data_IF_199682495143
#
_entry.id   IF_199682495143
#
_cell.length_a   1.000
_cell.length_b   1.000
_cell.length_c   1.000
_cell.angle_alpha   90.00
_cell.angle_beta   90.00
_cell.angle_gamma   90.00
#
_symmetry.space_group_name_H-M   'P 1'
#
loop_
_entity.id
_entity.type
_entity.pdbx_description
1 polymer ?
#
# COMPACT_ATOMS: atom_id res chain seq x y z
N UNK A 1 26.29 -5.58 15.73
CA UNK A 1 25.93 -6.89 14.64
C UNK A 1 24.67 -6.69 13.79
N UNK A 2 24.62 -7.44 13.06
CA UNK A 2 23.00 -7.43 12.09
C UNK A 2 22.39 -8.59 12.36
N UNK A 3 21.22 -8.83 13.18
CA UNK A 3 20.36 -10.04 12.92
C UNK A 3 20.42 -10.94 11.98
N UNK A 4 20.02 -12.14 11.94
CA UNK A 4 19.65 -12.29 10.73
C UNK A 4 18.19 -12.61 11.30
N UNK A 5 17.35 -13.21 11.79
CA UNK A 5 16.26 -13.05 12.06
C UNK A 5 15.55 -11.92 12.79
N UNK A 6 14.70 -12.05 11.76
CA UNK A 6 13.69 -10.51 12.33
C UNK A 6 12.90 -10.12 10.82
N UNK A 7 12.33 -9.10 11.12
CA UNK A 7 11.22 -8.90 9.83
C UNK A 7 13.03 -7.72 9.36
N UNK A 8 12.05 -8.05 7.59
CA UNK A 8 13.25 -6.84 6.52
C UNK A 8 12.87 -5.94 7.12
N UNK A 9 14.01 -5.01 6.64
CA UNK A 9 14.17 -3.39 7.00
C UNK A 9 14.08 -3.10 5.60
N UNK A 10 14.26 -3.06 4.92
CA UNK A 10 14.26 -3.12 3.21
C UNK A 10 12.74 -3.73 2.54
N UNK A 11 12.19 -2.91 2.03
CA UNK A 11 11.19 -3.07 0.58
C UNK A 11 11.34 -3.81 -0.47
N UNK A 12 10.71 -4.30 -1.20
CA UNK A 12 10.61 -5.12 -2.36
C UNK A 12 11.06 -3.56 -3.20
N UNK A 13 10.52 -2.78 -3.01
CA UNK A 13 10.96 -1.79 -4.29
C UNK A 13 12.08 -0.97 -3.92
N UNK A 14 12.55 -1.10 -2.73
CA UNK A 14 14.16 -0.50 -2.69
C UNK A 14 15.34 -1.71 -3.00
N UNK A 15 14.92 -3.25 -2.92
CA UNK A 15 15.48 -4.02 -3.88
C UNK A 15 15.36 -4.38 -4.69
N UNK A 16 14.38 -3.87 -5.53
CA UNK A 16 14.29 -3.88 -7.20
C UNK A 16 14.69 -2.62 -7.80
N UNK A 17 14.67 -1.82 -6.93
CA UNK A 17 15.72 -0.42 -7.12
C UNK A 17 17.05 -0.71 -7.69
N UNK A 18 17.39 -0.94 -6.34
CA UNK A 18 18.67 -1.34 -6.03
C UNK A 18 19.29 -2.55 -7.42
N UNK A 19 18.66 -3.47 -8.26
CA UNK A 19 18.95 -4.61 -8.53
C UNK A 19 18.76 -3.56 -10.65
N UNK A 20 18.22 -3.37 -10.24
CA UNK A 20 17.86 -2.79 -11.67
C UNK A 20 19.24 -1.51 -11.93
N UNK A 21 19.28 -0.91 -10.77
CA UNK A 21 20.64 0.06 -11.05
C UNK A 21 21.85 -0.53 -10.90
N UNK A 22 22.10 -1.23 -9.89
CA UNK A 22 23.49 -2.12 -10.12
C UNK A 22 23.06 -3.40 -11.61
N UNK A 23 22.62 -4.00 -12.29
CA UNK A 23 22.32 -4.58 -13.09
C UNK A 23 21.22 -4.29 -14.15
N UNK A 24 21.49 -3.33 -14.41
CA UNK A 24 20.35 -2.64 -15.38
C UNK A 24 19.81 -3.70 -16.78
N UNK A 25 20.77 -5.10 -16.66
CA UNK A 25 19.94 -5.71 -17.74
C UNK A 25 19.28 -7.15 -16.86
N UNK A 26 19.29 -6.89 -16.16
CA UNK A 26 18.99 -8.35 -15.06
C UNK A 26 17.43 -8.69 -16.17
N UNK A 27 16.99 -9.73 -15.81
CA UNK A 27 15.90 -10.33 -16.37
C UNK A 27 15.10 -9.96 -15.73
N UNK A 28 13.47 -9.67 -16.13
CA UNK A 28 12.30 -9.82 -15.70
C UNK A 28 11.83 -10.73 -14.43
N UNK A 29 12.78 -11.94 -14.82
CA UNK A 29 12.19 -12.73 -14.03
C UNK A 29 12.88 -12.40 -12.76
N UNK A 30 13.75 -11.99 -12.60
CA UNK A 30 14.82 -11.92 -11.60
C UNK A 30 14.01 -10.57 -10.42
N UNK A 31 13.35 -9.89 -10.90
CA UNK A 31 12.93 -8.38 -10.47
C UNK A 31 11.74 -9.32 -10.06
N UNK A 32 10.85 -9.92 -10.59
CA UNK A 32 9.68 -10.59 -10.39
C UNK A 32 9.23 -11.39 -9.08
N UNK A 33 10.81 -12.18 -9.14
CA UNK A 33 10.93 -13.21 -7.85
C UNK A 33 11.74 -12.41 -6.74
N UNK A 34 11.75 -10.82 -6.36
CA UNK A 34 12.41 -10.47 -5.21
C UNK A 34 11.11 -10.07 -4.29
N UNK A 35 10.07 -10.23 -4.48
CA UNK A 35 8.71 -10.54 -3.84
C UNK A 35 9.04 -11.77 -2.70
N UNK A 36 9.53 -12.58 -3.43
CA UNK A 36 9.47 -13.71 -2.40
C UNK A 36 10.34 -14.18 -1.23
N UNK A 37 12.01 -13.40 -1.49
CA UNK A 37 12.55 -13.21 -0.45
C UNK A 37 11.87 -12.19 0.72
N UNK A 38 11.04 -11.57 0.70
CA UNK A 38 9.92 -11.27 2.02
C UNK A 38 8.84 -11.87 2.31
N UNK A 39 8.54 -12.79 1.22
CA UNK A 39 7.35 -13.44 2.09
C UNK A 39 7.78 -15.10 2.31
N UNK A 40 8.88 -15.45 1.79
CA UNK A 40 9.84 -16.89 2.15
C UNK A 40 10.30 -16.71 3.70
N UNK A 41 11.08 -15.45 3.80
CA UNK A 41 11.98 -14.76 5.01
C UNK A 41 10.61 -14.67 6.40
N UNK A 42 10.03 -13.61 5.91
CA UNK A 42 8.72 -13.17 6.50
C UNK A 42 7.80 -14.36 7.57
N UNK A 43 7.73 -16.07 6.92
CA UNK A 43 7.23 -17.03 7.34
C UNK A 43 8.44 -17.65 8.07
N UNK A 44 9.40 -17.59 7.61
CA UNK A 44 10.71 -18.46 8.99
C UNK A 44 11.16 -17.62 9.90
N UNK A 45 10.68 -15.94 10.00
CA UNK A 45 10.71 -14.78 10.85
C UNK A 45 12.34 -14.73 10.52
N UNK A 46 13.03 -15.00 8.96
CA UNK A 46 14.10 -14.91 8.67
C UNK A 46 14.42 -13.31 8.18
N UNK A 47 15.45 -12.17 8.24
CA UNK A 47 15.53 -11.46 7.35
C UNK A 47 15.38 -11.37 5.78
N UNK A 48 14.20 -11.33 5.01
CA UNK A 48 14.41 -11.75 3.43
C UNK A 48 15.09 -10.83 2.64
N UNK A 49 15.79 -9.34 3.50
CA UNK A 49 16.30 -8.39 2.73
C UNK A 49 17.81 -8.89 3.08
N UNK A 50 18.01 -9.50 3.67
CA UNK A 50 19.23 -10.31 4.29
C UNK A 50 20.07 -11.11 3.10
N UNK A 51 18.91 -12.15 3.37
CA UNK A 51 18.85 -13.33 1.99
C UNK A 51 19.39 -12.42 0.85
N UNK A 52 18.09 -11.66 0.35
CA UNK A 52 18.38 -11.03 -1.11
C UNK A 52 19.92 -10.25 -1.04
N UNK A 53 20.16 -9.81 -0.29
CA UNK A 53 21.14 -8.67 -0.02
C UNK A 53 22.50 -9.80 -0.47
N UNK A 54 22.69 -11.30 0.17
CA UNK A 54 23.71 -12.48 -0.09
C UNK A 54 23.28 -12.97 -1.09
N UNK A 55 21.99 -13.01 -2.07
CA UNK A 55 21.92 -13.37 -3.45
C UNK A 55 23.03 -12.47 -4.32
N UNK A 56 22.48 -11.02 -4.21
CA UNK A 56 23.46 -10.04 -4.63
C UNK A 56 24.93 -10.17 -4.72
N UNK A 57 25.54 -10.64 -3.65
CA UNK A 57 26.93 -11.23 -3.64
C UNK A 57 27.24 -11.93 -4.60
N UNK A 58 26.23 -13.39 -4.23
CA UNK A 58 26.79 -14.93 -4.54
C UNK A 58 26.90 -14.81 -6.36
N UNK A 59 25.92 -14.11 -6.81
CA UNK A 59 25.78 -14.23 -8.36
C UNK A 59 26.38 -13.26 -8.83
N UNK A 60 26.86 -12.26 -8.34
CA UNK A 60 27.76 -10.56 -8.78
C UNK A 60 26.38 -9.97 -9.30
N UNK A 61 24.98 -9.88 -8.40
CA UNK A 61 23.91 -9.12 -9.16
C UNK A 61 23.08 -9.66 -9.93
N UNK A 62 23.32 -11.03 -9.89
CA UNK A 62 22.52 -11.77 -10.78
C UNK A 62 22.98 -11.61 -12.42
N UNK A 63 24.10 -11.54 -13.06
CA UNK A 63 24.76 -11.76 -13.63
C UNK A 63 25.37 -12.91 -14.15
N UNK A 64 25.67 -13.86 -13.32
CA UNK A 64 26.28 -15.03 -12.65
C UNK A 64 27.97 -15.42 -13.82
N UNK A 65 28.52 -14.17 -14.15
CA UNK A 65 29.42 -14.23 -14.98
C UNK A 65 30.78 -14.90 -14.58
N UNK A 66 30.88 -15.19 -13.18
CA UNK A 66 31.84 -15.51 -12.66
C UNK A 66 31.46 -16.93 -11.19
N UNK A 67 30.07 -17.43 -11.84
CA UNK A 67 29.44 -18.37 -10.36
C UNK A 67 29.07 -19.47 -11.06
N UNK A 68 29.08 -20.76 -10.41
CA UNK A 68 28.98 -22.19 -10.07
C UNK A 68 28.01 -22.25 -10.57
N UNK A 69 26.74 -21.85 -10.48
CA UNK A 69 25.43 -22.01 -10.47
C UNK A 69 24.30 -20.75 -11.84
N UNK A 70 23.59 -20.96 -12.55
CA UNK A 70 22.85 -20.46 -13.30
C UNK A 70 21.72 -20.20 -13.08
N UNK A 71 21.30 -18.59 -13.66
CA UNK A 71 19.98 -18.34 -13.39
C UNK A 71 18.69 -19.48 -13.15
N UNK A 72 18.85 -20.62 -14.37
CA UNK A 72 17.81 -21.55 -14.63
C UNK A 72 17.65 -22.67 -13.31
N UNK A 73 18.87 -22.79 -12.31
CA UNK A 73 18.80 -23.42 -11.39
C UNK A 73 18.45 -22.80 -10.02
N UNK A 74 17.42 -21.98 -10.18
CA UNK A 74 16.74 -21.06 -9.00
C UNK A 74 17.93 -21.51 -8.01
N UNK A 75 19.18 -21.74 -8.48
CA UNK A 75 20.33 -21.88 -7.03
C UNK A 75 20.56 -19.81 -6.53
N UNK A 76 20.46 -19.31 -5.76
CA UNK A 76 20.88 -17.68 -5.80
C UNK A 76 21.49 -17.56 -4.44
N UNK A 77 22.27 -18.40 -4.05
CA UNK A 77 22.87 -18.13 -2.75
C UNK A 77 24.17 -19.18 -3.22
N UNK A 78 24.35 -19.18 -3.96
CA UNK A 78 25.94 -21.00 -4.54
C UNK A 78 25.44 -21.56 -3.61
N UNK A 79 24.52 -22.46 -2.92
CA UNK A 79 24.08 -23.49 -1.95
C UNK A 79 24.87 -24.79 -2.56
N UNK A 80 25.70 -25.24 -2.22
CA UNK A 80 26.49 -27.01 -2.64
C UNK A 80 27.41 -26.32 -2.84
N UNK A 81 28.37 -25.06 -3.89
CA UNK A 81 29.10 -24.84 -4.05
C UNK A 81 30.33 -24.97 -3.01
N UNK A 82 30.89 -26.26 -2.64
CA UNK A 82 31.90 -26.40 -1.71
C UNK A 82 33.66 -26.00 -2.02
N UNK A 83 33.76 -26.06 -3.42
CA UNK A 83 34.81 -25.54 -4.13
C UNK A 83 34.90 -25.29 -5.20
N UNK A 84 36.10 -24.35 -5.99
CA UNK A 84 36.06 -23.95 -7.21
C UNK A 84 35.46 -25.31 -8.32
N UNK A 85 34.99 -25.07 -9.41
CA UNK A 85 34.31 -26.64 -10.71
C UNK A 85 33.61 -27.57 -10.00
N UNK A 86 32.83 -27.17 -8.52
CA UNK A 86 31.80 -28.37 -8.41
C UNK A 86 30.42 -27.40 -8.23
N UNK A 87 29.35 -28.22 -9.49
CA UNK A 87 28.27 -27.31 -9.85
C UNK A 87 27.32 -27.45 -8.50
N UNK A 88 26.82 -26.23 -8.01
CA UNK A 88 25.27 -25.94 -7.21
C UNK A 88 24.25 -26.93 -7.37
N UNK A 89 23.37 -26.65 -6.00
CA UNK A 89 22.00 -27.42 -6.40
C UNK A 89 21.46 -26.76 -7.14
N UNK A 90 20.08 -27.05 -7.68
CA UNK A 90 19.20 -26.78 -8.23
C UNK A 90 17.73 -26.64 -7.70
N UNK A 91 16.72 -26.20 -8.03
CA UNK A 91 15.81 -26.21 -7.37
C UNK A 91 14.76 -25.81 -8.36
N UNK A 92 13.41 -26.48 -8.14
CA UNK A 92 12.51 -26.48 -9.16
C UNK A 92 11.87 -24.89 -9.30
N UNK A 93 11.51 -24.43 -8.30
CA UNK A 93 11.53 -22.84 -8.97
C UNK A 93 11.94 -21.96 -8.13
N UNK A 94 12.03 -20.91 -8.21
CA UNK A 94 12.32 -19.48 -7.42
C UNK A 94 12.12 -19.28 -6.20
N UNK A 95 10.93 -20.00 -6.07
CA UNK A 95 10.40 -20.04 -4.49
C UNK A 95 11.20 -21.15 -3.38
N UNK A 96 11.41 -22.26 -4.30
CA UNK A 96 12.11 -23.28 -3.65
C UNK A 96 13.34 -23.04 -3.31
N UNK A 97 14.10 -22.52 -4.26
CA UNK A 97 15.39 -22.13 -3.99
C UNK A 97 15.83 -21.04 -3.02
N UNK A 98 14.80 -19.90 -3.19
CA UNK A 98 14.51 -19.03 -2.16
C UNK A 98 14.33 -19.45 -0.68
N UNK A 99 13.32 -20.15 -0.53
CA UNK A 99 12.81 -21.15 0.84
C UNK A 99 14.24 -21.63 0.99
N UNK A 100 14.68 -22.32 0.19
CA UNK A 100 16.55 -23.10 0.60
C UNK A 100 17.57 -22.50 1.64
N UNK A 101 17.67 -21.37 1.00
CA UNK A 101 18.33 -20.41 1.94
C UNK A 101 17.78 -19.63 2.75
N UNK A 102 16.39 -19.59 2.40
CA UNK A 102 15.95 -18.59 4.03
C UNK A 102 16.38 -19.74 4.92
N UNK A 103 15.54 -21.11 4.68
CA UNK A 103 16.12 -21.86 5.73
C UNK A 103 17.58 -22.44 6.26
N UNK A 104 18.69 -22.09 5.25
CA UNK A 104 19.91 -22.46 5.56
C UNK A 104 20.23 -21.48 6.56
N UNK A 105 19.82 -20.01 6.33
CA UNK A 105 19.77 -18.97 7.15
C UNK A 105 19.69 -19.12 8.27
N UNK A 106 18.24 -19.62 8.37
CA UNK A 106 17.50 -19.68 9.77
C UNK A 106 18.41 -21.05 10.94
N UNK A 107 19.03 -21.73 10.11
CA UNK A 107 19.76 -23.06 10.83
C UNK A 107 20.98 -22.31 11.53
N UNK A 108 21.26 -21.11 10.51
CA UNK A 108 22.27 -20.61 11.46
C UNK A 108 22.07 -19.99 12.46
N UNK A 109 21.06 -18.97 12.48
CA UNK A 109 20.65 -17.97 13.01
C UNK A 109 19.70 -18.16 14.45
N UNK A 110 19.29 -20.16 14.37
CA UNK A 110 18.55 -20.35 15.16
C UNK A 110 18.28 -21.75 15.63
N UNK A 111 17.75 -21.99 16.36
CA UNK A 111 17.52 -23.45 16.78
C UNK A 111 16.00 -23.98 17.07
N UNK A 112 15.18 -22.86 16.65
CA UNK A 112 13.71 -23.08 16.45
C UNK A 112 13.56 -23.61 14.99
N UNK A 113 12.14 -24.91 15.52
CA UNK A 113 11.70 -25.47 14.19
C UNK A 113 11.36 -24.47 13.08
N UNK A 114 11.82 -24.94 11.75
CA UNK A 114 10.95 -24.68 10.89
C UNK A 114 9.65 -24.44 10.57
N UNK A 115 9.17 -23.78 10.06
CA UNK A 115 7.32 -23.43 10.03
C UNK A 115 7.18 -24.09 8.40
N UNK A 116 8.03 -24.01 7.77
CA UNK A 116 7.56 -25.04 6.61
C UNK A 116 8.24 -25.88 6.07
N UNK A 117 7.72 -27.19 5.34
CA UNK A 117 8.62 -28.06 4.83
C UNK A 117 9.80 -27.87 4.34
N UNK A 118 10.98 -28.56 4.92
CA UNK A 118 12.51 -28.47 4.28
C UNK A 118 12.52 -28.91 2.83
N UNK A 119 13.17 -27.89 2.14
CA UNK A 119 13.71 -27.92 0.71
C UNK A 119 15.31 -27.66 0.88
N UNK A 120 15.92 -27.29 1.94
CA UNK A 120 17.25 -27.16 1.59
C UNK A 120 17.96 -28.51 2.37
N UNK A 121 18.59 -29.34 1.11
CA UNK A 121 19.19 -30.32 1.04
C UNK A 121 20.27 -30.49 2.10
N UNK A 122 21.28 -29.15 2.21
CA UNK A 122 21.99 -29.04 3.48
C UNK A 122 21.73 -28.84 5.03
N UNK A 123 20.40 -29.10 5.12
CA UNK A 123 19.81 -28.16 6.46
C UNK A 123 20.79 -29.23 7.86
N UNK A 124 19.92 -30.63 7.81
CA UNK A 124 21.08 -31.21 8.69
C UNK A 124 22.61 -31.15 8.75
N UNK A 125 23.37 -30.68 8.02
CA UNK A 125 24.16 -30.27 8.00
C UNK A 125 25.16 -28.75 8.88
N UNK A 126 24.03 -28.27 9.42
CA UNK A 126 24.39 -27.15 9.62
C UNK A 126 24.09 -27.14 11.29
N UNK A 127 25.52 -26.53 11.77
CA UNK A 127 25.03 -26.63 13.28
C UNK A 127 24.18 -25.51 13.71
N UNK A 128 23.01 -25.65 14.61
CA UNK A 128 22.08 -24.87 14.76
C UNK A 128 22.61 -23.64 15.52
N UNK A 129 21.94 -22.60 15.25
CA UNK A 129 22.47 -21.44 16.23
C UNK A 129 23.54 -21.13 16.46
N UNK A 130 24.53 -21.47 15.30
CA UNK A 130 26.15 -20.93 15.47
C UNK A 130 26.52 -19.61 14.62
N UNK A 131 25.40 -19.00 14.07
CA UNK A 131 25.88 -17.70 13.77
C UNK A 131 24.82 -16.96 13.35
N UNK A 132 24.06 -16.06 14.68
CA UNK A 132 23.23 -15.61 14.95
C UNK A 132 23.05 -14.02 14.38
N UNK A 133 23.99 -13.43 13.90
CA UNK A 133 24.68 -11.98 13.06
C UNK A 133 25.23 -12.16 11.70
N UNK A 134 24.62 -11.62 10.55
CA UNK A 134 25.26 -11.75 9.28
C UNK A 134 26.84 -11.62 9.36
N UNK A 135 27.45 -10.53 10.30
CA UNK A 135 28.59 -10.46 10.33
C UNK A 135 29.24 -11.97 10.73
N UNK A 136 28.64 -13.29 11.48
CA UNK A 136 28.98 -14.48 11.35
C UNK A 136 28.63 -15.49 10.69
N UNK A 137 27.86 -14.61 9.32
CA UNK A 137 27.95 -15.94 8.05
C UNK A 137 29.85 -16.12 7.46
N UNK A 138 30.52 -14.84 7.71
CA UNK A 138 32.14 -14.84 7.64
C UNK A 138 32.51 -16.18 8.88
N UNK A 139 33.23 -16.92 8.33
CA UNK A 139 34.16 -18.07 9.15
C UNK A 139 35.23 -17.49 10.14
N UNK A 140 35.90 -16.60 9.47
CA UNK A 140 36.88 -15.94 10.31
C UNK A 140 36.60 -14.80 11.23
N UNK A 141 35.32 -13.97 10.90
CA UNK A 141 34.99 -13.07 11.96
C UNK A 141 33.63 -13.60 12.72
N UNK A 142 33.31 -14.80 12.76
CA UNK A 142 32.30 -15.59 13.78
C UNK A 142 33.66 -16.10 14.90
N UNK A 143 33.23 -16.06 16.23
CA UNK A 143 34.44 -16.76 16.94
C UNK A 143 34.06 -17.98 17.41
N UNK A 144 33.11 -19.04 16.65
CA UNK A 144 33.34 -20.32 16.74
C UNK A 144 33.28 -20.62 15.32
N UNK A 145 33.89 -20.06 14.65
CA UNK A 145 34.47 -20.36 13.43
C UNK A 145 33.68 -20.92 12.39
N UNK A 146 32.17 -21.11 12.73
CA UNK A 146 31.49 -21.59 12.20
C UNK A 146 31.00 -20.45 10.87
N UNK A 147 30.33 -20.66 9.55
CA UNK A 147 29.74 -19.36 9.02
C UNK A 147 29.41 -20.33 7.54
N UNK A 148 28.92 -19.45 6.76
CA UNK A 148 29.29 -19.45 5.51
C UNK A 148 29.92 -19.67 3.95
N UNK A 149 30.96 -18.78 4.54
CA UNK A 149 31.62 -18.41 3.37
C UNK A 149 33.05 -18.27 4.15
N UNK A 150 34.45 -18.96 3.42
CA UNK A 150 35.65 -19.10 4.35
C UNK A 150 36.09 -17.33 3.97
N UNK A 151 35.59 -16.56 3.00
CA UNK A 151 36.23 -15.31 2.37
C UNK A 151 36.12 -14.13 3.65
N UNK A 152 37.25 -13.59 3.83
CA UNK A 152 37.41 -12.09 4.68
C UNK A 152 36.08 -11.48 4.34
N UNK A 153 35.21 -10.84 5.43
CA UNK A 153 34.48 -9.17 5.80
C UNK A 153 33.16 -10.14 4.36
N UNK A 154 33.01 -11.56 4.48
CA UNK A 154 31.63 -11.98 3.91
C UNK A 154 30.61 -11.36 4.67
N UNK A 155 30.34 -11.28 5.55
CA UNK A 155 28.91 -10.73 6.78
C UNK A 155 29.07 -9.08 6.43
N UNK A 156 29.98 -8.67 6.14
CA UNK A 156 30.28 -6.87 5.86
C UNK A 156 29.76 -6.70 4.64
N UNK A 157 30.18 -7.30 3.65
CA UNK A 157 30.01 -7.44 2.16
C UNK A 157 28.61 -7.44 1.71
N UNK A 158 27.71 -8.39 2.42
CA UNK A 158 26.43 -8.53 2.55
C UNK A 158 25.86 -7.44 3.36
N UNK A 159 25.80 -6.37 4.03
CA UNK A 159 25.92 -5.86 5.12
C UNK A 159 25.80 -3.96 4.12
N UNK A 160 27.01 -3.97 3.46
CA UNK A 160 27.11 -2.88 2.73
C UNK A 160 26.16 -3.14 1.30
N UNK A 161 25.76 -4.22 0.65
CA UNK A 161 24.71 -4.02 0.01
C UNK A 161 23.61 -3.97 0.58
N UNK A 162 23.00 -4.38 1.47
CA UNK A 162 22.05 -3.96 2.34
C UNK A 162 22.11 -2.61 2.65
N UNK A 163 22.72 -2.11 2.92
CA UNK A 163 23.01 -0.47 3.30
C UNK A 163 22.61 0.66 1.75
N UNK A 164 23.30 -0.04 0.74
CA UNK A 164 23.00 0.65 -0.62
C UNK A 164 21.28 0.25 -0.73
N UNK A 165 20.98 -1.07 -0.60
CA UNK A 165 19.30 -1.26 -0.99
C UNK A 165 18.68 -0.67 0.18
N UNK A 166 19.06 -0.21 1.53
CA UNK A 166 17.99 0.49 2.17
C UNK A 166 18.54 2.04 2.03
N UNK A 167 19.28 2.94 1.55
CA UNK A 167 19.68 3.69 1.07
C UNK A 167 19.41 4.56 -0.41
N UNK A 168 18.26 3.12 -0.99
CA UNK A 168 17.78 3.37 -2.08
C UNK A 168 16.53 4.65 -1.94
N UNK A 169 16.56 5.84 -1.93
CA UNK A 169 15.76 6.81 -1.76
C UNK A 169 14.54 6.98 -3.02
N UNK A 170 13.80 6.97 -2.45
CA UNK A 170 12.07 7.04 -3.55
C UNK A 170 12.69 8.08 -4.38
N UNK A 171 13.13 8.49 -5.83
CA UNK A 171 13.14 9.05 -6.64
C UNK A 171 14.63 9.32 -7.71
N UNK A 172 14.77 9.28 -9.01
CA UNK A 172 13.41 9.17 -9.99
C UNK A 172 14.01 8.91 -11.68
N UNK A 173 13.65 8.47 -12.22
CA UNK A 173 13.52 8.50 -14.36
C UNK A 173 13.74 7.18 -14.40
N UNK A 174 12.06 6.23 -14.54
CA UNK A 174 12.03 6.05 -15.73
C UNK A 174 10.53 5.25 -15.45
N UNK A 175 9.42 5.18 -16.23
CA UNK A 175 8.33 4.84 -16.20
C UNK A 175 8.08 3.27 -15.68
N UNK A 176 7.08 3.39 -14.78
CA UNK A 176 6.40 1.80 -14.40
C UNK A 176 5.78 2.19 -12.91
N UNK A 177 4.77 2.55 -12.18
CA UNK A 177 4.48 2.48 -11.22
C UNK A 177 4.04 1.55 -10.26
N UNK A 178 4.77 1.55 -8.97
CA UNK A 178 4.26 0.57 -7.86
C UNK A 178 4.09 1.86 -6.89
N UNK A 179 2.67 1.94 -6.19
CA UNK A 179 2.26 3.08 -5.54
C UNK A 179 2.68 2.61 -3.94
N UNK A 180 3.88 2.86 -3.67
CA UNK A 180 3.81 2.91 -1.93
C UNK A 180 3.86 4.14 -1.41
N UNK A 181 2.54 4.37 -0.51
CA UNK A 181 1.94 5.07 -0.34
C UNK A 181 2.79 5.76 0.84
N UNK A 182 3.61 6.71 0.61
CA UNK A 182 4.56 7.76 2.19
C UNK A 182 3.47 8.50 2.74
N UNK A 183 2.87 8.24 3.52
CA UNK A 183 2.23 9.02 4.67
C UNK A 183 2.53 9.31 5.36
N UNK A 184 2.63 10.70 5.71
CA UNK A 184 3.55 12.02 7.03
C UNK A 184 2.44 11.86 7.92
N UNK A 185 2.62 11.37 8.96
CA UNK A 185 1.35 11.60 10.09
C UNK A 185 2.20 12.51 11.40
N UNK A 186 1.54 13.53 11.99
CA UNK A 186 2.14 14.23 12.91
C UNK A 186 2.00 13.78 14.02
N UNK A 187 2.42 13.63 14.99
CA UNK A 187 2.01 13.37 16.51
C UNK A 187 1.77 14.70 17.25
N UNK A 188 0.67 14.32 18.19
CA UNK A 188 0.22 15.37 19.19
C UNK A 188 -0.62 14.29 19.79
N UNK A 189 0.09 13.34 20.14
CA UNK A 189 -0.58 12.41 21.61
C UNK A 189 -1.21 13.30 22.53
N UNK A 190 -2.13 13.02 23.23
CA UNK A 190 -2.24 13.33 24.31
C UNK A 190 -3.18 11.86 24.93
N UNK A 191 -4.25 11.62 26.66
CA UNK A 191 -4.38 10.82 27.27
C UNK A 191 -5.94 10.88 27.57
N UNK A 192 -6.34 12.22 27.47
CA UNK A 192 -7.52 12.68 27.62
C UNK A 192 -8.62 12.22 27.30
N UNK A 193 -9.39 12.02 27.69
CA UNK A 193 -10.67 11.06 27.43
C UNK A 193 -10.56 9.87 26.47
N UNK A 194 -9.83 8.59 26.90
CA UNK A 194 -9.75 7.55 26.74
C UNK A 194 -9.43 6.42 27.63
N UNK A 195 -9.52 5.07 26.90
CA UNK A 195 -8.89 3.92 27.79
C UNK A 195 -7.82 3.39 27.73
N UNK A 196 -6.89 4.47 28.51
CA UNK A 196 -5.16 3.87 28.47
C UNK A 196 -5.10 2.96 28.23
N UNK A 197 -4.14 1.94 27.96
CA UNK A 197 -4.03 0.84 27.43
C UNK A 197 -4.62 -0.65 27.43
N UNK A 198 -5.86 0.01 27.03
CA UNK A 198 -7.37 -1.07 27.26
C UNK A 198 -7.28 -1.27 25.80
N UNK A 199 -7.20 -0.49 24.75
CA UNK A 199 -6.96 -1.06 23.02
C UNK A 199 -6.72 -2.25 22.77
N UNK A 200 -7.58 -2.97 22.32
CA UNK A 200 -6.75 -4.12 21.19
C UNK A 200 -6.99 -4.04 20.02
N UNK A 201 -6.51 -3.33 19.40
CA UNK A 201 -7.15 -3.30 17.68
C UNK A 201 -7.43 -4.11 16.76
N UNK A 202 -8.71 -4.32 16.36
CA UNK A 202 -9.03 -5.18 15.47
C UNK A 202 -9.59 -4.74 14.44
N UNK A 203 -9.94 -3.25 14.34
CA UNK A 203 -10.68 -2.57 12.88
C UNK A 203 -9.99 -1.16 12.88
N UNK A 204 -10.01 -0.73 11.77
CA UNK A 204 -9.65 0.72 11.40
C UNK A 204 -11.03 1.56 10.75
N UNK A 205 -11.81 2.20 11.73
CA UNK A 205 -12.92 3.13 11.25
C UNK A 205 -12.97 4.05 10.91
N UNK A 206 -13.69 4.42 9.86
CA UNK A 206 -13.45 5.45 9.65
C UNK A 206 -15.08 6.80 9.89
N UNK A 207 -14.75 7.56 10.13
CA UNK A 207 -15.46 8.69 10.57
C UNK A 207 -15.69 10.12 9.96
N UNK A 208 -16.22 11.65 9.79
CA UNK A 208 -16.39 12.59 9.36
C UNK A 208 -16.44 13.66 10.25
N UNK A 209 -15.65 14.55 10.66
CA UNK A 209 -16.16 15.54 11.76
C UNK A 209 -17.30 16.26 12.15
N UNK A 210 -17.92 16.63 10.98
CA UNK A 210 -19.08 16.99 10.82
C UNK A 210 -19.66 18.67 10.81
N UNK A 211 -18.04 19.17 10.89
CA UNK A 211 -17.60 20.20 11.84
C UNK A 211 -17.50 21.28 10.60
N UNK A 212 -18.39 21.79 9.84
CA UNK A 212 -18.21 22.88 8.91
C UNK A 212 -17.61 24.28 9.09
N UNK A 213 -17.27 24.44 10.24
CA UNK A 213 -16.82 25.39 10.58
C UNK A 213 -15.44 25.79 9.67
N UNK A 214 -15.57 27.12 9.76
CA UNK A 214 -14.02 27.63 9.08
C UNK A 214 -12.81 27.64 10.21
N UNK A 215 -11.76 27.19 10.03
CA UNK A 215 -10.66 26.70 10.30
C UNK A 215 -10.44 25.33 11.27
N UNK A 216 -11.66 24.70 10.84
CA UNK A 216 -11.84 23.24 11.94
C UNK A 216 -11.06 22.16 10.89
N UNK A 217 -10.04 22.39 10.65
CA UNK A 217 -9.13 21.64 10.32
C UNK A 217 -8.25 20.37 11.02
N UNK A 218 -7.32 19.83 10.41
CA UNK A 218 -6.65 18.61 11.07
C UNK A 218 -5.75 18.35 12.29
N UNK A 219 -5.48 19.44 12.14
CA UNK A 219 -4.35 20.29 13.46
C UNK A 219 -5.19 20.98 14.47
N UNK A 220 -6.24 21.86 14.40
CA UNK A 220 -7.14 22.65 15.06
C UNK A 220 -7.78 21.11 16.03
N UNK A 221 -8.65 20.24 15.81
CA UNK A 221 -9.10 19.02 16.27
C UNK A 221 -7.89 18.82 16.75
N UNK A 222 -6.96 17.97 16.21
CA UNK A 222 -5.85 17.26 17.09
C UNK A 222 -5.39 18.50 18.60
N UNK A 223 -6.08 19.64 18.23
CA UNK A 223 -5.09 20.89 19.21
C UNK A 223 -6.23 20.93 20.13
N UNK A 224 -7.99 20.83 19.70
CA UNK A 224 -8.54 20.61 20.73
C UNK A 224 -8.52 19.30 21.64
N UNK A 225 -8.83 18.36 21.13
CA UNK A 225 -8.44 17.33 21.84
C UNK A 225 -7.33 16.86 22.72
N UNK A 226 -6.44 17.64 22.30
CA UNK A 226 -4.99 17.74 23.20
C UNK A 226 -5.20 18.50 24.83
N UNK A 227 -6.08 19.64 23.96
CA UNK A 227 -6.57 20.68 25.11
C UNK A 227 -7.50 20.11 26.33
N UNK A 228 -8.76 18.74 25.63
CA UNK A 228 -9.37 18.12 26.06
C UNK A 228 -11.06 19.27 25.90
N UNK A 229 -11.02 19.83 25.24
CA UNK A 229 -12.19 20.42 24.87
C UNK A 229 -13.34 19.52 23.71
N UNK A 230 -12.70 18.26 23.76
CA UNK A 230 -13.69 17.42 22.47
C UNK A 230 -14.37 15.82 23.81
N UNK A 231 -15.70 16.10 23.75
CA UNK A 231 -16.43 14.89 24.68
C UNK A 231 -15.82 13.38 24.02
N UNK A 232 -15.94 13.47 22.39
CA UNK A 232 -15.05 12.18 21.80
C UNK A 232 -13.44 12.44 21.54
N UNK A 233 -13.07 11.03 21.53
CA UNK A 233 -11.29 11.41 20.65
C UNK A 233 -11.40 10.39 19.99
N UNK A 234 -10.53 10.36 19.00
CA UNK A 234 -10.04 9.54 17.71
C UNK A 234 -8.58 9.37 18.21
N UNK A 235 -7.70 8.31 17.18
CA UNK A 235 -6.87 8.05 16.84
C UNK A 235 -5.82 8.92 15.75
N UNK A 236 -6.67 9.89 14.97
CA UNK A 236 -6.31 10.06 13.90
C UNK A 236 -7.38 11.31 13.14
N UNK A 237 -7.25 12.79 13.21
CA UNK A 237 -7.62 13.25 12.61
C UNK A 237 -6.89 13.47 11.34
N UNK A 238 -7.43 14.18 9.65
CA UNK A 238 -7.03 13.78 8.63
C UNK A 238 -7.75 15.23 8.12
N UNK A 239 -6.94 16.06 7.30
CA UNK A 239 -7.02 17.05 6.27
C UNK A 239 -6.57 16.84 4.88
N UNK A 240 -6.90 17.68 3.60
CA UNK A 240 -6.50 17.82 2.75
C UNK A 240 -5.04 18.10 2.38
N UNK A 241 -3.99 18.60 3.81
CA UNK A 241 -2.92 18.80 3.81
C UNK A 241 -1.84 18.15 4.71
N UNK A 242 -2.61 17.48 5.86
CA UNK A 242 -1.88 16.92 6.80
C UNK A 242 -2.84 15.77 7.72
N UNK A 243 -2.22 15.36 8.38
CA UNK A 243 -2.46 13.77 9.21
C UNK A 243 -2.33 14.02 10.47
N UNK A 244 -2.72 14.02 11.41
CA UNK A 244 -2.60 14.80 13.34
C UNK A 244 -2.88 13.41 13.87
N UNK A 245 -1.65 12.17 14.40
CA UNK A 245 -2.14 10.99 15.09
C UNK A 245 -2.36 11.29 16.78
N UNK A 246 -3.06 11.16 17.16
CA UNK A 246 -3.63 12.17 18.86
C UNK A 246 -3.95 11.33 19.88
N UNK A 247 -3.90 9.28 19.37
CA UNK A 247 -3.71 9.06 20.52
C UNK A 247 -2.83 7.47 20.14
N UNK A 248 -1.95 7.34 21.51
CA UNK A 248 -1.39 5.44 20.74
C UNK A 248 -2.15 4.58 20.73
N UNK A 249 -1.99 3.37 19.53
CA UNK A 249 -2.91 2.49 19.24
C UNK A 249 -3.18 1.91 20.21
N UNK A 250 -3.11 1.42 21.64
CA UNK A 250 -3.12 1.09 22.98
C UNK A 250 -4.18 1.64 24.02
N UNK A 251 -4.54 2.46 23.20
CA UNK A 251 -5.17 3.78 23.83
C UNK A 251 -6.55 3.75 23.46
N UNK A 252 -7.98 3.50 24.19
CA UNK A 252 -8.87 3.08 23.57
C UNK A 252 -9.50 4.69 23.70
N UNK A 253 -10.23 4.92 21.92
CA UNK A 253 -10.82 6.02 21.87
C UNK A 253 -12.55 6.22 22.16
N UNK A 254 -12.65 7.07 22.84
CA UNK A 254 -14.26 7.43 22.51
C UNK A 254 -14.88 7.73 21.41
N UNK A 255 -14.96 7.16 20.60
CA UNK A 255 -15.21 7.47 19.19
C UNK A 255 -16.43 6.84 18.36
N UNK A 256 -16.49 5.39 18.93
CA UNK A 256 -17.58 4.76 17.96
C UNK A 256 -19.33 4.39 18.40
N UNK A 257 -18.93 4.90 19.92
CA UNK A 257 -20.27 4.64 20.83
C UNK A 257 -20.38 3.37 20.59
N UNK A 258 -20.36 2.32 22.39
CA UNK A 258 -20.40 1.28 21.92
C UNK A 258 -22.08 0.35 21.41
N UNK A 259 -22.88 1.02 21.38
CA UNK A 259 -24.20 0.05 20.80
C UNK A 259 -24.43 -0.75 22.41
N UNK A 260 -23.41 -0.73 23.05
CA UNK A 260 -22.93 -2.17 24.60
C UNK A 260 -22.38 -3.03 23.54
N UNK A 261 -21.65 -2.98 22.18
CA UNK A 261 -20.73 -3.74 21.92
C UNK A 261 -21.61 -5.17 20.93
N UNK A 262 -22.43 -4.24 20.42
CA UNK A 262 -24.02 -5.49 19.96
C UNK A 262 -23.46 -5.82 18.04
N UNK A 263 -22.55 -5.17 17.73
CA UNK A 263 -21.97 -5.52 16.43
C UNK A 263 -20.54 -5.62 16.57
N UNK A 264 -20.00 -6.01 17.75
CA UNK A 264 -18.36 -6.46 17.90
C UNK A 264 -17.36 -5.32 17.45
N UNK A 265 -17.74 -4.37 17.00
CA UNK A 265 -16.40 -3.02 16.91
C UNK A 265 -17.13 -2.30 18.26
N UNK A 266 -15.67 -1.94 18.71
CA UNK A 266 -15.94 -0.82 19.86
C UNK A 266 -14.72 0.15 20.27
N UNK A 267 -15.34 0.41 20.80
CA UNK A 267 -13.89 1.75 21.21
C UNK A 267 -12.58 1.10 22.22
N UNK A 268 -12.31 -0.45 22.57
CA UNK A 268 -11.68 -0.72 22.59
C UNK A 268 -11.01 -1.96 22.02
N UNK A 269 -11.17 -1.83 20.75
CA UNK A 269 -10.88 -2.78 19.86
C UNK A 269 -11.07 -2.25 18.51
N UNK A 270 -11.10 -0.79 18.31
CA UNK A 270 -10.31 0.20 16.60
C UNK A 270 -9.53 1.25 16.97
N UNK A 271 -9.29 1.68 16.04
CA UNK A 271 -8.37 2.52 15.67
C UNK A 271 -9.13 3.51 14.55
N UNK A 272 -9.54 4.84 15.09
CA UNK A 272 -10.27 5.86 14.35
C UNK A 272 -9.81 6.95 14.14
N UNK A 273 -10.44 6.72 12.36
CA UNK A 273 -10.15 7.82 11.57
C UNK A 273 -11.15 8.96 11.33
N UNK A 274 -10.88 10.49 12.05
CA UNK A 274 -11.45 11.62 11.70
C UNK A 274 -11.50 12.65 10.19
N UNK A 275 -11.99 12.56 9.09
CA UNK A 275 -11.81 12.92 7.90
C UNK A 275 -12.27 14.46 8.60
N UNK A 276 -12.03 15.70 7.70
CA UNK A 276 -12.22 17.00 8.08
C UNK A 276 -13.16 17.20 7.35
N UNK A 277 -14.12 17.91 7.15
CA UNK A 277 -15.28 18.43 6.79
C UNK A 277 -14.98 19.74 5.97
N UNK A 278 -14.98 20.57 6.55
CA UNK A 278 -14.55 22.12 6.74
C UNK A 278 -14.27 23.00 5.75
N UNK A 279 -14.88 23.72 4.85
CA UNK A 279 -14.93 24.47 4.02
C UNK A 279 -13.73 24.84 3.17
N UNK A 280 -12.23 25.12 3.60
CA UNK A 280 -10.88 25.04 3.41
C UNK A 280 -10.20 24.07 3.05
N UNK A 281 -10.86 22.92 3.47
CA UNK A 281 -10.09 21.44 2.69
C UNK A 281 -11.13 20.90 1.80
N UNK A 282 -9.72 20.48 0.70
CA UNK A 282 -10.65 20.19 -0.04
C UNK A 282 -10.96 18.17 0.01
N UNK A 283 -11.85 18.22 0.34
CA UNK A 283 -12.71 16.97 0.81
C UNK A 283 -12.44 15.51 0.39
N UNK A 284 -12.29 15.49 -1.00
CA UNK A 284 -11.95 14.30 -1.65
C UNK A 284 -10.19 14.17 -1.34
N UNK A 285 -9.40 15.06 -1.71
CA UNK A 285 -8.30 14.90 -1.21
C UNK A 285 -7.83 14.61 0.56
N UNK A 286 -8.67 15.11 1.14
CA UNK A 286 -8.73 14.71 2.70
C UNK A 286 -9.18 13.11 2.62
N UNK A 287 -9.91 12.41 2.14
CA UNK A 287 -10.82 11.41 1.68
C UNK A 287 -9.36 10.23 0.90
N UNK A 288 -8.88 10.81 0.09
CA UNK A 288 -7.99 9.99 -0.55
C UNK A 288 -6.68 9.95 0.61
N UNK A 289 -6.35 11.07 1.18
CA UNK A 289 -5.14 11.26 2.55
C UNK A 289 -5.68 9.72 3.63
N UNK A 290 -7.46 9.81 3.85
CA UNK A 290 -7.88 8.47 4.63
C UNK A 290 -8.00 7.40 4.17
N UNK A 291 -7.48 7.12 2.82
CA UNK A 291 -7.73 5.81 2.56
C UNK A 291 -5.94 5.48 2.32
N UNK A 292 -5.09 6.61 2.10
CA UNK A 292 -3.92 6.32 2.42
C UNK A 292 -3.52 5.38 3.75
N UNK A 293 -4.06 6.26 4.40
CA UNK A 293 -3.89 6.59 5.98
C UNK A 293 -4.33 4.81 6.20
N UNK A 294 -5.32 4.72 5.62
CA UNK A 294 -6.14 3.47 6.45
C UNK A 294 -5.34 2.07 5.33
N UNK A 295 -4.73 2.25 4.49
CA UNK A 295 -3.98 1.20 4.08
C UNK A 295 -2.49 1.09 4.91
N UNK A 296 -2.28 1.97 4.97
CA UNK A 296 -0.71 2.39 5.79
C UNK A 296 -1.35 1.30 7.58
N UNK A 297 -2.33 1.82 7.92
CA UNK A 297 -2.88 0.71 9.03
C UNK A 297 -2.94 -0.63 9.11
N UNK A 298 -3.82 -1.03 7.84
CA UNK A 298 -3.85 -1.94 7.78
C UNK A 298 -2.85 -3.58 7.53
N UNK A 299 -2.06 -2.53 6.59
CA UNK A 299 -0.77 -3.05 6.73
C UNK A 299 0.12 -3.25 7.85
N UNK A 300 0.35 -2.26 8.77
CA UNK A 300 0.85 -1.79 9.91
C UNK A 300 0.33 -3.44 10.82
N UNK A 301 -0.79 -3.90 11.28
CA UNK A 301 -1.59 -4.57 11.49
C UNK A 301 -1.48 -6.06 10.70
N UNK A 302 -0.94 -6.30 9.81
CA UNK A 302 -1.48 -7.43 8.44
C UNK A 302 -2.30 -7.51 8.14
N UNK A 303 -3.93 -6.63 8.30
CA UNK A 303 -5.24 -7.01 7.96
C UNK A 303 -5.47 -7.05 6.72
N UNK A 304 -6.28 -7.15 6.36
CA UNK A 304 -6.81 -7.06 4.93
C UNK A 304 -8.44 -5.48 4.92
N UNK A 305 -8.67 -5.29 3.78
CA UNK A 305 -9.87 -4.81 3.56
C UNK A 305 -11.27 -5.01 4.55
N UNK A 306 -11.34 -6.20 5.15
CA UNK A 306 -12.88 -6.73 5.60
C UNK A 306 -12.45 -6.35 7.22
N UNK A 307 -11.21 -5.85 7.44
CA UNK A 307 -11.11 -4.75 9.13
C UNK A 307 -11.15 -3.34 8.62
N UNK A 308 -11.56 -2.69 7.31
CA UNK A 308 -12.02 -1.97 7.66
C UNK A 308 -13.38 -1.00 7.43
N UNK A 309 -13.98 -0.45 8.06
CA UNK A 309 -15.52 -0.42 8.76
C UNK A 309 -16.09 1.22 8.53
N UNK A 310 -17.09 1.18 8.89
CA UNK A 310 -17.49 2.82 8.85
C UNK A 310 -17.72 2.47 10.49
N UNK A 311 -18.07 4.08 11.01
CA UNK A 311 -18.88 4.39 12.32
C UNK A 311 -20.45 3.60 12.16
N UNK A 312 -20.91 3.79 10.87
CA UNK A 312 -22.39 2.94 10.61
C UNK A 312 -21.96 1.58 10.85
N UNK A 313 -21.00 0.62 10.80
CA UNK A 313 -20.98 -0.65 11.13
C UNK A 313 -20.97 -0.85 12.71
N UNK A 314 -20.39 0.12 13.06
CA UNK A 314 -20.08 -0.21 14.79
C UNK A 314 -21.35 0.19 15.64
N UNK A 315 -22.21 1.23 15.24
CA UNK A 315 -23.22 1.83 16.06
C UNK A 315 -24.51 1.95 15.10
N UNK A 316 -24.49 1.79 14.05
CA UNK A 316 -25.49 2.46 13.03
C UNK A 316 -25.67 3.92 12.54
N UNK A 317 -24.70 4.66 13.14
CA UNK A 317 -24.92 6.16 13.30
C UNK A 317 -24.42 6.33 11.90
N UNK A 318 -25.24 7.25 11.01
CA UNK A 318 -25.11 7.45 9.75
C UNK A 318 -23.76 8.32 9.74
N UNK A 319 -22.07 7.65 9.90
CA UNK A 319 -21.18 8.29 9.78
C UNK A 319 -20.43 7.07 9.19
N UNK A 320 -19.28 7.48 8.15
CA UNK A 320 -18.57 8.95 7.52
C UNK A 320 -20.28 9.54 6.86
N UNK A 321 -20.68 10.36 7.20
CA UNK A 321 -21.88 11.19 6.45
C UNK A 321 -21.81 11.33 4.97
N UNK A 322 -21.10 12.19 4.64
CA UNK A 322 -20.72 12.42 2.88
C UNK A 322 -20.37 11.10 2.19
N UNK A 323 -19.45 10.18 2.48
CA UNK A 323 -19.49 9.07 1.74
C UNK A 323 -20.33 8.35 1.98
N UNK A 324 -21.32 8.07 2.72
CA UNK A 324 -22.25 7.35 2.77
C UNK A 324 -23.31 8.08 1.85
N UNK A 325 -23.77 9.06 1.64
CA UNK A 325 -24.65 10.06 1.28
C UNK A 325 -24.12 10.18 -0.32
N UNK A 326 -22.74 10.46 -0.82
CA UNK A 326 -22.47 10.23 -2.46
C UNK A 326 -21.84 8.85 -2.70
N UNK A 327 -22.12 7.46 -1.79
CA UNK A 327 -22.10 6.69 -2.39
C UNK A 327 -21.01 6.17 -2.39
N UNK A 328 -19.59 6.70 -1.89
CA UNK A 328 -18.20 6.38 -1.98
C UNK A 328 -17.42 5.47 -1.33
N UNK A 329 -18.12 5.05 -0.48
CA UNK A 329 -17.56 3.56 0.45
C UNK A 329 -17.43 2.40 -0.11
N UNK A 330 -17.92 2.24 -1.36
CA UNK A 330 -16.89 0.50 -2.03
C UNK A 330 -15.88 1.05 -2.95
N UNK A 331 -15.97 2.69 -2.99
CA UNK A 331 -14.55 3.38 -4.00
C UNK A 331 -13.44 3.22 -2.60
N UNK A 332 -13.52 4.03 -1.65
CA UNK A 332 -13.18 3.75 -0.42
C UNK A 332 -12.20 2.41 -0.32
N UNK A 333 -12.69 1.70 -0.07
CA UNK A 333 -12.34 0.26 0.28
C UNK A 333 -11.56 -0.31 -0.93
N UNK A 334 -11.78 -0.37 -2.35
CA UNK A 334 -11.47 -0.60 -3.30
C UNK A 334 -9.56 0.07 -3.69
N UNK A 335 -10.18 1.86 -3.20
CA UNK A 335 -8.96 2.00 -3.04
C UNK A 335 -7.87 2.27 -2.20
N UNK A 336 -8.54 1.69 -1.06
CA UNK A 336 -7.43 1.66 -0.09
C UNK A 336 -6.72 0.29 -0.20
N UNK A 337 -7.15 -0.98 -0.53
CA UNK A 337 -6.67 -2.30 -1.23
C UNK A 337 -5.83 -1.63 -2.26
N UNK A 338 -6.48 -0.80 -3.23
CA UNK A 338 -5.06 -0.30 -3.91
C UNK A 338 -4.04 -0.03 -3.52
N UNK A 339 -3.60 0.84 -2.83
CA UNK A 339 -3.21 1.70 -1.60
C UNK A 339 -2.35 0.64 -1.19
N UNK A 340 -3.22 -0.49 -0.34
CA UNK A 340 -2.28 -1.58 0.14
C UNK A 340 -1.47 -2.49 -1.15
N UNK A 341 -1.27 -2.24 -2.45
CA UNK A 341 -0.67 -3.19 -3.08
C UNK A 341 -1.90 -4.02 -3.69
N UNK A 342 -3.26 -4.56 -3.47
CA UNK A 342 -3.55 -6.11 -3.92
C UNK A 342 -4.20 -5.47 -5.19
N UNK A 343 -3.38 -6.34 -6.16
CA UNK A 343 -4.58 -6.52 -7.38
C UNK A 343 -4.93 -7.51 -7.79
N UNK A 344 -6.62 -7.44 -7.34
CA UNK A 344 -7.30 -8.72 -7.67
C UNK A 344 -7.29 -9.74 -7.23
N UNK A 345 -9.06 -10.00 -6.22
CA UNK A 345 -9.40 -11.29 -6.02
C UNK A 345 -10.39 -11.50 -7.09
N UNK A 346 -10.30 -12.94 -7.42
CA UNK A 346 -11.00 -13.46 -8.53
C UNK A 346 -12.71 -12.97 -8.36
N UNK A 347 -13.68 -12.68 -9.38
CA UNK A 347 -15.02 -13.47 -8.99
C UNK A 347 -14.99 -14.08 -10.33
N UNK A 348 -15.67 -15.38 -10.82
CA UNK A 348 -15.54 -16.17 -11.67
C UNK A 348 -16.85 -15.85 -12.29
N UNK A 349 -17.07 -15.78 -13.83
CA UNK A 349 -17.82 -16.44 -14.45
C UNK A 349 -17.74 -16.47 -15.93
N UNK A 350 -17.70 -17.89 -16.89
CA UNK A 350 -17.73 -18.17 -17.75
C UNK A 350 -18.27 -17.46 -19.14
N UNK A 351 -17.68 -17.35 -20.20
CA UNK A 351 -18.25 -18.08 -21.64
C UNK A 351 -17.79 -16.95 -22.52
N UNK A 352 -16.95 -16.68 -23.34
CA UNK A 352 -16.88 -16.39 -25.10
C UNK A 352 -17.84 -14.80 -25.71
N UNK A 353 -16.73 -14.36 -26.17
CA UNK A 353 -16.00 -14.93 -27.78
C UNK A 353 -15.61 -13.34 -27.71
N UNK A 354 -14.48 -14.08 -28.99
CA UNK A 354 -12.92 -13.07 -29.38
C UNK A 354 -14.10 -12.19 -30.47
N UNK A 355 -13.37 -10.62 -30.27
CA UNK A 355 -13.22 -9.91 -31.13
C UNK A 355 -11.94 -9.19 -31.35
N UNK A 356 -10.70 -9.15 -31.85
CA UNK A 356 -9.59 -7.90 -31.77
C UNK A 356 -9.69 -6.50 -32.48
N UNK A 357 -9.29 -5.57 -31.45
CA UNK A 357 -8.56 -4.80 -32.11
C UNK A 357 -7.71 -3.66 -31.29
N UNK A 358 -6.15 -3.70 -31.36
CA UNK A 358 -5.39 -2.62 -31.14
C UNK A 358 -5.36 -2.05 -30.01
N UNK A 359 -4.28 -2.27 -29.57
CA UNK A 359 -3.28 -2.05 -28.19
C UNK A 359 -3.24 -0.44 -28.32
N UNK A 360 -3.84 -0.17 -27.05
CA UNK A 360 -3.18 1.22 -26.44
C UNK A 360 -3.70 1.21 -25.64
N UNK A 361 -3.14 1.67 -24.55
CA UNK A 361 -3.48 1.43 -22.87
C UNK A 361 -2.44 1.78 -21.94
N UNK A 362 -2.32 3.18 -21.27
CA UNK A 362 -2.46 3.33 -20.15
C UNK A 362 -3.38 4.39 -19.56
N UNK A 363 -4.74 3.97 -19.76
CA UNK A 363 -6.18 4.42 -19.10
C UNK A 363 -6.49 4.28 -18.03
N UNK A 364 -6.70 5.55 -17.30
CA UNK A 364 -7.70 5.55 -16.45
C UNK A 364 -8.80 4.55 -16.55
N UNK A 365 -9.36 4.09 -15.16
CA UNK A 365 -10.67 2.82 -14.80
C UNK A 365 -11.99 3.46 -15.50
N UNK A 366 -12.00 4.72 -16.16
CA UNK A 366 -13.42 5.05 -16.83
C UNK A 366 -12.62 6.03 -17.82
N UNK A 367 -12.94 5.38 -19.04
CA UNK A 367 -12.62 6.68 -20.55
C UNK A 367 -14.44 7.23 -20.01
N UNK A 368 -14.17 8.10 -20.43
CA UNK A 368 -15.45 8.95 -20.56
C UNK A 368 -16.02 9.07 -22.05
N UNK A 369 -17.29 8.52 -22.33
CA UNK A 369 -17.55 8.58 -23.83
C UNK A 369 -18.08 10.43 -24.29
N UNK A 370 -18.32 10.86 -25.34
CA UNK A 370 -18.91 11.46 -25.69
C UNK A 370 -20.24 11.61 -25.56
N UNK A 371 -20.33 13.13 -24.55
CA UNK A 371 -21.77 13.27 -23.98
C UNK A 371 -22.50 14.12 -24.81
N UNK A 372 -23.80 14.37 -25.14
CA UNK A 372 -24.23 15.09 -26.37
C UNK A 372 -25.91 14.79 -25.66
N UNK A 373 -26.94 15.91 -26.17
CA UNK A 373 -28.19 16.37 -25.66
C UNK A 373 -28.73 14.43 -26.40
N UNK A 374 -29.51 13.72 -25.27
CA UNK A 374 -30.01 12.66 -25.72
C UNK A 374 -29.22 11.39 -25.55
N UNK A 375 -27.72 11.72 -24.99
CA UNK A 375 -26.97 10.99 -24.53
C UNK A 375 -27.27 10.38 -23.04
N UNK A 376 -26.88 8.62 -23.41
CA UNK A 376 -27.50 7.89 -21.74
C UNK A 376 -26.12 7.36 -21.20
N UNK A 377 -26.18 6.87 -20.18
CA UNK A 377 -25.12 5.78 -19.41
C UNK A 377 -24.47 6.34 -18.59
N UNK A 378 -23.24 5.73 -17.86
CA UNK A 378 -22.36 6.35 -16.51
C UNK A 378 -21.59 7.85 -17.20
N UNK A 379 -21.34 7.98 -18.25
CA UNK A 379 -20.44 9.36 -18.71
C UNK A 379 -21.12 10.59 -18.70
N UNK A 380 -22.50 10.45 -18.98
CA UNK A 380 -23.69 11.33 -18.41
C UNK A 380 -23.99 11.49 -17.29
N UNK A 381 -23.97 10.10 -16.48
CA UNK A 381 -24.10 10.32 -14.57
C UNK A 381 -22.87 11.14 -14.21
N UNK A 382 -21.82 10.61 -14.80
CA UNK A 382 -20.33 11.30 -13.92
C UNK A 382 -20.39 12.89 -14.69
N UNK A 383 -20.91 13.73 -15.54
CA UNK A 383 -20.91 14.50 -15.85
C UNK A 383 -22.10 15.55 -14.93
N UNK A 384 -23.09 14.77 -14.97
CA UNK A 384 -24.24 15.29 -13.83
C UNK A 384 -23.46 15.35 -12.63
N UNK A 385 -22.59 14.73 -12.16
CA UNK A 385 -22.11 14.83 -10.93
C UNK A 385 -21.34 16.29 -10.86
N UNK A 386 -20.57 16.03 -11.68
CA UNK A 386 -19.50 17.25 -11.51
C UNK A 386 -19.87 18.40 -11.73
N UNK A 387 -21.10 18.54 -12.72
CA UNK A 387 -21.77 20.02 -12.85
C UNK A 387 -22.33 20.24 -11.96
N UNK A 388 -22.93 19.63 -10.97
CA UNK A 388 -24.32 19.36 -9.77
C UNK A 388 -23.16 19.90 -8.92
N UNK A 389 -21.90 19.43 -8.79
CA UNK A 389 -20.84 19.35 -7.36
C UNK A 389 -20.17 21.03 -7.77
N UNK A 390 -19.98 21.25 -9.31
CA UNK A 390 -19.48 23.00 -9.23
C UNK A 390 -20.28 23.73 -9.44
N UNK A 391 -21.74 23.72 -8.78
CA UNK A 391 -22.75 24.50 -8.69
C UNK A 391 -23.95 25.01 -10.02
N UNK A 392 -23.61 24.21 -11.39
CA UNK A 392 -24.03 24.13 -12.31
C UNK A 392 -25.49 24.03 -12.36
N UNK A 393 -26.82 24.27 -12.67
CA UNK A 393 -27.89 24.57 -12.98
C UNK A 393 -28.55 24.45 -14.06
N UNK A 394 -29.51 23.41 -14.46
CA UNK A 394 -30.66 23.48 -15.58
C UNK A 394 -31.32 24.60 -15.85
N UNK A 395 -31.85 25.01 -16.77
CA UNK A 395 -32.55 26.18 -17.08
C UNK A 395 -33.57 26.98 -15.99
N UNK A 396 -33.61 27.99 -16.30
CA UNK A 396 -34.53 28.93 -15.07
C UNK A 396 -33.83 28.73 -13.44
N UNK A 397 -32.80 27.57 -13.37
CA UNK A 397 -32.28 27.20 -11.93
C UNK A 397 -32.66 26.37 -11.53
N UNK A 398 -33.49 25.61 -12.24
CA UNK A 398 -33.64 23.84 -12.10
C UNK A 398 -32.17 22.98 -12.04
N UNK A 399 -32.34 22.08 -10.76
CA UNK A 399 -31.68 21.69 -10.07
C UNK A 399 -30.97 20.10 -11.27
N UNK A 400 -30.02 20.24 -11.19
CA UNK A 400 -30.02 18.52 -12.53
C UNK A 400 -30.44 17.58 -11.50
N UNK A 401 -30.76 16.52 -12.25
CA UNK A 401 -31.06 15.12 -11.54
C UNK A 401 -29.81 14.16 -11.94
N UNK A 402 -29.44 13.08 -11.13
CA UNK A 402 -28.16 12.24 -11.57
C UNK A 402 -29.43 10.97 -12.58
N UNK A 403 -29.60 11.29 -13.56
CA UNK A 403 -31.23 10.29 -14.07
C UNK A 403 -30.13 9.90 -15.36
N UNK A 404 -28.70 9.79 -15.50
CA UNK A 404 -28.04 9.32 -16.28
C UNK A 404 -28.32 9.02 -18.03
N UNK A 405 -29.27 10.29 -17.75
CA UNK A 405 -29.35 10.83 -19.67
C UNK A 405 -29.17 12.53 -19.78
N UNK A 406 -28.68 12.96 -20.43
CA UNK A 406 -28.43 14.17 -21.05
C UNK A 406 -29.47 14.49 -21.54
N UNK A 407 -30.53 15.12 -20.64
CA UNK A 407 -31.44 15.96 -20.89
C UNK A 407 -31.55 17.34 -21.07
N UNK A 408 -31.97 18.17 -21.78
CA UNK A 408 -32.27 19.60 -21.69
C UNK A 408 -31.68 20.63 -20.48
N UNK A 409 -31.96 20.19 -19.06
CA UNK A 409 -31.32 21.04 -17.96
C UNK A 409 -29.89 20.30 -18.21
N UNK A 410 -29.41 19.05 -18.42
CA UNK A 410 -27.97 18.57 -18.26
C UNK A 410 -27.06 19.51 -19.72
N UNK A 411 -27.63 19.81 -20.83
CA UNK A 411 -27.14 20.19 -21.65
C UNK A 411 -27.33 21.78 -21.29
N UNK A 412 -28.03 22.60 -21.11
CA UNK A 412 -27.97 23.37 -20.65
C UNK A 412 -27.08 24.17 -19.18
N UNK A 413 -26.67 23.03 -18.43
CA UNK A 413 -25.63 22.98 -17.11
C UNK A 413 -24.40 23.26 -17.79
N UNK A 414 -23.98 22.36 -18.91
CA UNK A 414 -22.66 22.41 -19.34
C UNK A 414 -22.47 22.98 -20.62
N UNK A 415 -23.29 23.61 -21.11
CA UNK A 415 -23.10 24.82 -22.01
C UNK A 415 -22.48 25.87 -21.54
N UNK A 416 -23.82 26.30 -19.97
CA UNK A 416 -23.17 27.36 -18.97
C UNK A 416 -21.34 26.99 -18.52
N UNK A 417 -21.33 25.55 -17.91
CA UNK A 417 -19.97 25.10 -17.41
C UNK A 417 -18.65 25.82 -18.68
N UNK A 418 -18.99 25.23 -19.97
CA UNK A 418 -18.17 25.68 -21.02
C UNK A 418 -18.09 27.28 -21.22
N UNK A 419 -19.00 28.26 -21.29
CA UNK A 419 -18.82 29.61 -21.03
C UNK A 419 -18.18 30.07 -20.47
N UNK A 420 -17.92 29.55 -18.79
CA UNK A 420 -17.91 29.81 -17.55
C UNK A 420 -16.16 29.77 -18.03
N UNK A 421 -15.53 29.03 -19.10
CA UNK A 421 -14.18 28.64 -19.51
C UNK A 421 -13.82 29.08 -20.80
N UNK A 422 -13.98 30.49 -20.84
CA UNK A 422 -14.00 31.41 -22.18
C UNK A 422 -12.59 31.04 -22.43
N UNK A 423 -12.28 31.06 -23.97
CA UNK A 423 -11.12 30.76 -24.32
C UNK A 423 -10.57 29.41 -24.23
N UNK A 424 -10.80 28.89 -23.55
CA UNK A 424 -10.86 27.15 -23.25
C UNK A 424 -11.70 26.51 -24.08
N UNK A 425 -12.64 26.23 -23.80
CA UNK A 425 -13.69 25.47 -24.01
C UNK A 425 -14.59 26.19 -25.06
N UNK A 426 -15.10 25.33 -26.12
CA UNK A 426 -16.88 25.83 -27.06
C UNK A 426 -17.81 25.66 -26.31
N UNK A 427 -18.91 26.43 -26.52
CA UNK A 427 -19.96 26.25 -25.69
C UNK A 427 -21.17 26.02 -26.18
N UNK A 428 -20.36 24.66 -27.03
CA UNK A 428 -21.28 23.60 -28.24
C UNK A 428 -22.43 22.65 -27.48
N UNK A 429 -22.19 22.48 -25.94
CA UNK A 429 -23.37 21.24 -25.22
C UNK A 429 -22.72 19.93 -25.84
N UNK A 430 -21.70 19.64 -26.50
CA UNK A 430 -20.62 18.58 -26.08
C UNK A 430 -19.89 18.31 -24.79
N UNK A 431 -19.78 17.02 -24.33
CA UNK A 431 -19.03 17.13 -23.32
C UNK A 431 -17.93 15.95 -24.33
N UNK A 432 -17.18 16.85 -24.96
CA UNK A 432 -16.05 15.59 -25.90
C UNK A 432 -14.51 15.88 -25.17
N UNK A 433 -13.51 15.52 -25.77
CA UNK A 433 -12.13 15.12 -25.29
C UNK A 433 -11.52 16.27 -24.10
N UNK A 434 -11.53 17.07 -25.16
CA UNK A 434 -11.16 18.95 -24.43
C UNK A 434 -12.06 19.39 -23.32
N UNK A 435 -13.23 18.98 -23.34
CA UNK A 435 -14.55 19.27 -22.02
C UNK A 435 -14.38 18.24 -20.61
N UNK A 436 -13.98 16.82 -21.49
CA UNK A 436 -13.62 16.19 -20.13
C UNK A 436 -12.32 16.20 -19.65
N UNK A 437 -11.28 16.68 -20.69
CA UNK A 437 -10.09 17.16 -19.79
C UNK A 437 -10.01 17.78 -18.87
N UNK A 438 -10.93 19.23 -19.35
CA UNK A 438 -10.93 20.32 -18.22
C UNK A 438 -11.96 20.08 -17.32
N UNK A 439 -12.94 19.20 -17.34
CA UNK A 439 -14.08 19.01 -16.28
C UNK A 439 -13.24 18.12 -14.99
N UNK A 440 -12.43 16.90 -15.42
CA UNK A 440 -11.50 16.03 -14.63
C UNK A 440 -9.95 16.18 -14.39
N UNK A 441 -9.52 17.29 -14.75
CA UNK A 441 -8.34 17.34 -14.75
C UNK A 441 -6.86 17.05 -15.90
N UNK A 442 -7.51 16.12 -16.45
CA UNK A 442 -6.43 15.45 -17.38
C UNK A 442 -5.26 15.87 -18.05
#
# INVERSE_FOLDING_TARGET
MLKIMGQAAATVTQMQTYIKKVNPKAPDSVIKMIPLYISEGAIEGVRGDIAFAQSCLETGNFTFSESAVTLDQNNFCGMGVTKNGVKGNSFKTPAEGIRAQIQHLQAYASTSRLKQTVVDPRYTYVTRGCAEYVEYLGIQENPQHYGWAAGKDYGKKIITILNSILTMNSGTSTSGKENTVKVNIKKMISKKNCYIGQNKPAYVVIHETDNWSKGANARAHALAMKNGNLAGTVHYYVDSESIYQTLEHSDGAWAVGDGKGKYGITNRNSINIEICVNPETDYYKAVDKAEQLAAYLLKQYGWSTDHLKRHYDASRKHCPRRILDEGLWPGFVKKTAVYMGSASTNTSSNTATNTSTTTKGDGYMFEPKLVKLGSTGTSVLLLQEILIARGFKGKNGKTLTLSRKADENTIYALKTYQKSRKGVLEADGIAGEKTWKDLIAI
#
